data_IF_382144463149
#
_entry.id   IF_382144463149
#
_cell.length_a   1.000
_cell.length_b   1.000
_cell.length_c   1.000
_cell.angle_alpha   90.00
_cell.angle_beta   90.00
_cell.angle_gamma   90.00
#
_symmetry.space_group_name_H-M   'P 1'
#
loop_
_entity.id
_entity.type
_entity.pdbx_description
1 polymer ?
#
# COMPACT_ATOMS: atom_id res chain seq x y z
N UNK A 1 13.35 11.60 -5.09
CA UNK A 1 13.56 11.18 -4.27
C UNK A 1 12.14 10.02 -3.80
N UNK A 2 12.63 8.57 -4.30
CA UNK A 2 11.25 7.97 -4.56
C UNK A 2 10.44 7.65 -2.88
N UNK A 3 9.08 7.85 -2.87
CA UNK A 3 8.46 7.22 -2.00
C UNK A 3 8.19 5.94 -1.26
N UNK A 4 8.42 5.69 -0.51
CA UNK A 4 8.55 4.33 0.46
C UNK A 4 7.21 3.38 -0.07
N UNK A 5 6.51 3.86 -0.09
CA UNK A 5 5.14 2.91 -0.23
C UNK A 5 5.46 2.89 -1.89
N UNK A 6 5.92 3.46 -2.79
CA UNK A 6 6.09 2.61 -4.25
C UNK A 6 6.66 1.92 -4.27
N UNK A 7 7.82 1.44 -2.90
CA UNK A 7 8.52 0.45 -3.72
C UNK A 7 7.97 -0.73 -2.74
N UNK A 8 8.27 -1.91 -3.39
CA UNK A 8 7.89 -3.71 -3.05
C UNK A 8 9.02 -3.83 -1.98
N UNK A 9 9.19 -4.66 -0.96
CA UNK A 9 10.29 -4.84 -0.01
C UNK A 9 11.13 -5.90 -0.65
N UNK A 10 10.81 -6.59 -1.39
CA UNK A 10 11.59 -7.65 -2.69
C UNK A 10 12.34 -6.79 -3.10
N UNK A 11 13.81 -7.73 -3.86
CA UNK A 11 14.63 -7.07 -4.51
C UNK A 11 14.09 -7.40 -5.78
N UNK A 12 14.58 -7.35 -6.91
CA UNK A 12 14.39 -7.29 -8.30
C UNK A 12 14.37 -8.58 -8.81
N UNK A 13 15.12 -9.58 -8.49
CA UNK A 13 15.23 -11.12 -9.01
C UNK A 13 13.96 -11.22 -8.53
N UNK A 14 13.47 -11.66 -7.01
CA UNK A 14 12.42 -11.73 -6.73
C UNK A 14 11.60 -11.18 -7.05
N UNK A 15 11.29 -9.67 -7.51
CA UNK A 15 10.21 -9.33 -8.08
C UNK A 15 9.82 -9.55 -9.53
N UNK A 16 11.00 -10.26 -10.30
CA UNK A 16 10.91 -10.75 -11.34
C UNK A 16 10.17 -12.52 -12.08
N UNK A 17 9.92 -12.97 -10.27
CA UNK A 17 9.25 -14.25 -10.42
C UNK A 17 8.26 -14.17 -9.72
N UNK A 18 7.93 -13.41 -8.56
CA UNK A 18 6.96 -13.36 -7.59
C UNK A 18 5.51 -13.59 -7.98
N UNK A 19 4.88 -14.40 -7.38
CA UNK A 19 3.40 -14.38 -7.80
C UNK A 19 2.46 -13.08 -7.50
N UNK A 20 2.65 -12.59 -6.64
CA UNK A 20 2.43 -11.25 -6.31
C UNK A 20 2.67 -10.17 -7.08
N UNK A 21 3.92 -9.87 -7.66
CA UNK A 21 3.77 -8.87 -8.54
C UNK A 21 3.01 -8.56 -9.92
N UNK A 22 2.01 -8.85 -9.37
CA UNK A 22 0.78 -8.61 -10.56
C UNK A 22 0.67 -7.11 -10.80
N UNK A 23 0.02 -6.60 -12.07
CA UNK A 23 0.04 -5.28 -12.15
C UNK A 23 -1.43 -4.97 -11.79
N UNK A 24 -1.60 -3.71 -10.48
CA UNK A 24 -2.64 -3.31 -9.88
C UNK A 24 -3.05 -3.61 -8.52
N UNK A 25 -1.98 -5.00 -8.47
CA UNK A 25 -2.36 -6.01 -7.09
C UNK A 25 -0.97 -5.67 -6.17
N UNK A 26 -1.59 -4.98 -4.62
CA UNK A 26 -0.24 -4.69 -3.68
C UNK A 26 -0.01 -6.04 -3.47
N UNK A 27 1.37 -5.88 -2.62
CA UNK A 27 1.90 -6.94 -2.05
C UNK A 27 1.11 -7.26 -0.50
N UNK A 28 1.01 -8.42 -0.25
CA UNK A 28 -0.10 -9.21 0.45
C UNK A 28 0.79 -8.53 1.43
N UNK A 29 -0.01 -8.21 3.13
CA UNK A 29 0.17 -7.87 4.55
C UNK A 29 0.85 -9.25 5.12
N UNK A 30 0.51 -10.26 4.54
CA UNK A 30 1.57 -11.86 5.46
C UNK A 30 2.39 -12.22 4.17
N UNK A 31 2.87 -11.65 3.38
CA UNK A 31 4.08 -11.65 2.56
C UNK A 31 5.51 -11.38 3.75
N UNK A 32 6.22 -12.58 4.00
CA UNK A 32 7.42 -12.38 4.65
C UNK A 32 8.41 -10.88 3.83
N UNK A 33 8.38 -10.52 2.81
CA UNK A 33 8.92 -9.60 2.07
C UNK A 33 7.83 -8.33 2.19
N UNK A 34 6.40 -8.09 2.63
CA UNK A 34 6.13 -6.88 2.57
C UNK A 34 6.93 -6.41 3.70
N UNK A 35 7.09 -6.96 5.15
CA UNK A 35 7.10 -6.00 6.43
C UNK A 35 8.06 -4.87 6.00
N UNK A 36 7.68 -3.81 6.51
CA UNK A 36 8.61 -2.53 6.43
C UNK A 36 9.28 -2.22 7.71
N UNK A 37 10.52 -2.09 7.07
CA UNK A 37 11.27 -2.47 8.62
C UNK A 37 12.51 -0.68 8.79
N UNK A 38 11.44 0.19 7.84
CA UNK A 38 12.39 1.34 7.63
C UNK A 38 12.03 2.15 9.11
N UNK A 39 12.44 3.13 9.73
CA UNK A 39 12.20 3.63 10.77
C UNK A 39 11.32 5.00 11.19
N UNK A 40 10.70 5.28 9.90
CA UNK A 40 9.31 5.89 9.79
C UNK A 40 8.09 4.94 9.71
N UNK A 41 8.21 3.23 9.62
CA UNK A 41 7.49 2.96 9.78
C UNK A 41 6.58 2.76 11.26
N UNK A 42 5.35 3.55 11.42
CA UNK A 42 4.76 2.80 13.19
C UNK A 42 3.29 2.71 11.96
N UNK A 43 2.82 1.62 12.54
CA UNK A 43 1.51 1.24 12.88
C UNK A 43 0.62 1.60 13.42
N UNK A 44 -0.18 2.40 13.13
CA UNK A 44 -1.07 3.19 13.54
C UNK A 44 -2.16 2.81 14.13
N UNK A 45 -3.62 2.88 15.39
CA UNK A 45 -4.75 2.54 15.38
C UNK A 45 -6.11 3.50 15.29
N UNK A 46 -5.24 4.68 15.00
CA UNK A 46 -6.36 6.02 14.52
C UNK A 46 -7.36 5.56 13.71
N UNK A 47 -8.15 5.84 14.00
CA UNK A 47 -9.56 4.87 12.78
C UNK A 47 -9.92 6.09 11.71
N UNK A 48 -9.44 7.67 12.45
CA UNK A 48 -9.86 8.81 11.47
C UNK A 48 -8.81 9.05 10.22
N UNK A 49 -7.06 8.40 10.37
CA UNK A 49 -6.00 8.41 9.73
C UNK A 49 -6.90 7.15 8.74
N UNK A 50 -6.86 5.24 9.00
CA UNK A 50 -7.37 4.49 8.76
C UNK A 50 -8.59 4.46 7.54
N UNK A 51 -9.65 5.37 7.62
CA UNK A 51 -10.92 5.46 7.34
C UNK A 51 -11.17 6.83 6.27
N UNK A 52 -9.38 7.56 6.65
CA UNK A 52 -10.12 8.91 5.84
C UNK A 52 -10.24 8.70 4.40
N UNK A 53 -11.38 8.93 3.91
CA UNK A 53 -11.75 8.86 2.12
C UNK A 53 -11.42 9.64 1.44
N UNK A 54 -10.72 10.64 1.92
CA UNK A 54 -9.73 11.85 1.18
C UNK A 54 -8.66 11.15 0.50
N UNK A 55 -8.17 9.86 1.46
CA UNK A 55 -7.08 9.40 1.24
C UNK A 55 -6.91 8.44 -0.19
N UNK A 56 -5.46 8.63 -1.03
CA UNK A 56 -5.55 7.83 -1.88
C UNK A 56 -4.75 6.67 -1.41
N UNK A 57 -5.47 5.39 -1.10
CA UNK A 57 -4.91 4.03 -0.55
C UNK A 57 -4.62 3.36 -1.89
N UNK A 58 -4.80 3.55 -3.23
CA UNK A 58 -4.12 3.02 -4.18
C UNK A 58 -2.75 3.59 -4.61
N UNK A 59 -2.33 4.37 -4.52
CA UNK A 59 -0.60 4.83 -4.46
C UNK A 59 0.12 3.59 -3.29
N UNK A 60 -0.08 3.33 -2.42
CA UNK A 60 0.38 1.96 -1.51
C UNK A 60 0.69 0.76 -2.55
N UNK A 61 1.96 -0.22 -2.97
CA UNK A 61 2.64 -1.03 -3.36
C UNK A 61 2.44 -2.32 -2.41
N UNK A 62 1.72 -2.00 -1.29
CA UNK A 62 2.23 -2.90 0.03
C UNK A 62 0.89 -2.69 0.68
N UNK A 63 0.40 -3.62 1.20
CA UNK A 63 -0.99 -3.41 1.92
C UNK A 63 -0.92 -3.28 3.44
N UNK A 64 0.81 -3.41 3.98
CA UNK A 64 0.90 -2.99 5.46
C UNK A 64 1.01 -1.57 5.47
N UNK A 65 1.05 -0.83 3.83
CA UNK A 65 1.13 0.99 4.11
C UNK A 65 -0.01 1.43 4.84
N UNK A 66 -1.28 0.75 4.19
CA UNK A 66 -2.91 1.18 4.69
C UNK A 66 -2.59 1.16 6.01
N UNK A 67 -2.48 0.86 6.93
CA UNK A 67 -2.15 1.07 8.32
C UNK A 67 -0.83 1.87 8.70
N UNK A 68 -0.18 2.06 8.06
CA UNK A 68 1.37 3.05 8.13
C UNK A 68 1.06 4.49 8.51
N UNK A 69 1.10 5.01 9.55
CA UNK A 69 0.81 6.71 9.89
C UNK A 69 1.53 7.63 9.12
N UNK A 70 2.85 6.57 8.62
CA UNK A 70 3.89 7.60 8.13
C UNK A 70 3.68 7.76 6.57
N UNK A 71 2.38 6.77 6.01
CA UNK A 71 1.91 6.70 4.66
C UNK A 71 0.50 7.29 4.91
N UNK A 72 -0.52 7.47 5.55
CA UNK A 72 -1.61 8.15 5.95
C UNK A 72 -1.73 9.27 5.57
N UNK A 73 -0.59 9.83 6.67
CA UNK A 73 -0.44 11.43 6.74
C UNK A 73 0.81 12.16 5.72
N UNK A 74 1.49 11.01 5.03
CA UNK A 74 2.47 11.68 4.11
C UNK A 74 1.79 11.34 2.27
N UNK A 75 0.98 10.55 2.39
CA UNK A 75 0.65 9.72 0.93
C UNK A 75 -0.48 10.68 0.44
N UNK A 76 -0.90 10.42 -1.43
CA UNK A 76 -1.40 11.36 -1.96
C UNK A 76 -2.46 11.17 -1.58
N UNK A 77 -3.83 12.51 -1.51
CA UNK A 77 -5.07 12.55 -1.36
C UNK A 77 -5.64 12.00 -3.19
N UNK A 78 -6.92 11.50 -3.05
CA UNK A 78 -7.49 11.08 -3.97
C UNK A 78 -7.82 11.83 -5.53
N UNK A 79 -7.96 13.22 -5.10
CA UNK A 79 -8.37 14.33 -6.09
C UNK A 79 -6.86 14.54 -6.35
N UNK A 80 -5.46 13.72 -5.97
CA UNK A 80 -4.12 13.64 -7.19
C UNK A 80 -4.38 12.84 -7.53
N UNK A 81 -5.04 12.09 -7.28
CA UNK A 81 -4.79 10.40 -8.92
C UNK A 81 -5.00 11.04 -10.09
N UNK A 82 -4.02 10.59 -11.13
CA UNK A 82 -4.12 10.54 -12.13
C UNK A 82 -4.21 9.69 -12.61
N UNK A 83 -5.62 9.13 -13.81
CA UNK A 83 -5.83 8.31 -14.33
C UNK A 83 -7.13 6.85 -13.59
N UNK A 84 -7.58 6.15 -13.90
CA UNK A 84 -8.33 5.27 -13.85
C UNK A 84 -7.29 4.03 -12.77
N UNK A 85 -6.95 3.97 -11.92
CA UNK A 85 -6.47 2.49 -11.26
C UNK A 85 -8.06 1.58 -11.17
N UNK A 86 -8.05 0.64 -11.99
CA UNK A 86 -9.48 -0.26 -11.77
C UNK A 86 -8.04 -1.40 -11.11
N UNK A 87 -8.44 -1.84 -9.33
CA UNK A 87 -7.77 -2.85 -8.75
C UNK A 87 -8.97 -3.82 -8.97
N UNK A 88 -8.34 -4.78 -9.37
CA UNK A 88 -9.12 -6.05 -9.74
C UNK A 88 -9.28 -6.43 -8.14
N UNK A 89 -10.72 -7.21 -8.24
CA UNK A 89 -10.98 -7.97 -6.71
C UNK A 89 -11.99 -7.15 -5.81
N UNK A 90 -12.64 -7.64 -5.12
CA UNK A 90 -13.77 -7.02 -4.03
C UNK A 90 -13.45 -5.68 -3.13
N UNK A 91 -13.66 -4.63 -4.02
CA UNK A 91 -13.66 -3.16 -3.19
C UNK A 91 -14.11 -3.22 -1.87
N UNK A 92 -14.66 -4.45 -1.55
CA UNK A 92 -15.00 -4.43 0.01
C UNK A 92 -14.59 -6.04 0.76
N UNK A 93 -12.91 -6.13 0.55
CA UNK A 93 -12.38 -6.91 0.73
C UNK A 93 -12.58 -7.41 2.49
N UNK A 94 -12.94 -6.07 3.17
CA UNK A 94 -12.90 -6.38 4.56
C UNK A 94 -14.89 -6.89 5.00
N UNK A 95 -15.23 -6.91 4.17
CA UNK A 95 -17.15 -7.74 4.14
C UNK A 95 -16.92 -9.18 3.98
N UNK A 96 -16.68 -9.98 4.48
CA UNK A 96 -16.55 -11.52 4.25
C UNK A 96 -17.40 -11.55 3.07
#
# INVERSE_FOLDING_TARGET
>A
MEKCWERRGCDEEMQGRCPHNMPGEPCPSECNFAACVRKTHVVTDDLDLILNPEHDYAAAVKEVCRICEHFLTHGPALSERVGDVERPGNPNRFLL
#
